data_IF_616162112729
#
_entry.id   IF_616162112729
#
_cell.length_a   1.000
_cell.length_b   1.000
_cell.length_c   1.000
_cell.angle_alpha   90.00
_cell.angle_beta   90.00
_cell.angle_gamma   90.00
#
_symmetry.space_group_name_H-M   'P 1'
#
loop_
_entity.id
_entity.type
_entity.pdbx_description
1 polymer ?
#
# COMPACT_ATOMS: atom_id res chain seq x y z
N UNK A 1 -14.49 15.65 20.33
CA UNK A 1 -14.65 14.41 19.26
C UNK A 1 -14.74 14.15 17.75
N UNK A 2 -12.80 14.05 17.45
CA UNK A 2 -12.48 14.20 16.37
C UNK A 2 -12.56 12.91 15.50
N UNK A 3 -13.13 13.18 13.91
CA UNK A 3 -13.85 12.16 13.28
C UNK A 3 -12.95 10.89 12.73
N UNK A 4 -13.13 10.03 13.39
CA UNK A 4 -12.38 8.65 12.98
C UNK A 4 -12.70 7.85 11.81
N UNK A 5 -13.83 8.78 10.91
CA UNK A 5 -14.53 8.88 9.71
C UNK A 5 -14.01 8.41 8.39
N UNK A 6 -13.04 9.19 8.86
CA UNK A 6 -11.95 9.40 7.26
C UNK A 6 -11.06 8.49 6.82
N UNK A 7 -10.97 7.77 7.56
CA UNK A 7 -9.41 6.23 7.99
C UNK A 7 -10.30 5.69 7.53
N UNK A 8 -11.13 5.23 7.17
CA UNK A 8 -12.22 4.06 6.75
C UNK A 8 -12.42 4.85 5.32
N UNK A 9 -12.31 5.12 4.65
CA UNK A 9 -12.46 5.70 3.01
C UNK A 9 -11.21 5.78 2.79
N UNK A 10 -9.76 5.88 3.46
CA UNK A 10 -8.55 6.03 2.78
C UNK A 10 -8.79 4.81 2.37
N UNK A 11 -8.56 3.87 4.03
CA UNK A 11 -8.00 2.52 3.69
C UNK A 11 -8.74 1.95 2.31
N UNK A 12 -10.31 2.29 2.15
CA UNK A 12 -11.05 1.45 0.91
C UNK A 12 -10.05 1.74 -0.16
N UNK A 13 -9.50 3.18 -0.61
CA UNK A 13 -9.23 3.44 -1.50
C UNK A 13 -7.90 2.79 -1.69
N UNK A 14 -6.98 3.31 -0.44
CA UNK A 14 -5.48 2.07 -0.77
C UNK A 14 -5.50 0.86 -0.63
N UNK A 15 -6.60 -0.10 -0.58
CA UNK A 15 -6.77 -1.48 -0.94
C UNK A 15 -7.11 -1.97 -1.61
N UNK A 16 -7.51 -0.80 -2.87
CA UNK A 16 -7.71 -1.62 -4.54
C UNK A 16 -6.05 -1.33 -5.22
N UNK A 17 -5.61 -2.16 -5.43
CA UNK A 17 -4.03 -2.80 -6.56
C UNK A 17 -4.04 -1.17 -7.81
N UNK A 18 -4.98 -1.27 -8.33
CA UNK A 18 -5.16 -0.06 -9.64
C UNK A 18 -4.94 1.25 -8.99
N UNK A 19 -5.25 1.50 -7.50
CA UNK A 19 -4.82 3.28 -7.27
C UNK A 19 -3.79 3.16 -6.48
N UNK A 20 -3.01 1.98 -5.86
CA UNK A 20 -1.80 2.00 -5.87
C UNK A 20 -0.82 2.06 -7.14
N UNK A 21 -0.80 1.79 -8.31
CA UNK A 21 0.07 1.12 -9.13
C UNK A 21 -0.29 2.92 -9.98
N UNK A 22 -1.18 3.32 -9.99
CA UNK A 22 -1.62 4.75 -10.44
C UNK A 22 -0.79 5.76 -9.55
N UNK A 23 -0.35 5.30 -8.27
CA UNK A 23 0.14 6.52 -7.08
C UNK A 23 1.60 6.09 -7.76
N UNK A 24 2.30 5.26 -7.65
CA UNK A 24 3.41 4.64 -8.05
C UNK A 24 3.81 5.26 -9.35
N UNK A 25 2.61 5.01 -10.28
CA UNK A 25 3.52 5.71 -11.77
C UNK A 25 3.43 7.35 -11.93
N UNK A 26 2.58 8.12 -11.41
CA UNK A 26 2.45 9.15 -10.84
C UNK A 26 3.27 10.22 -10.06
N UNK A 27 3.90 9.39 -8.85
CA UNK A 27 4.41 10.08 -7.92
C UNK A 27 6.12 9.04 -7.44
N UNK A 28 6.33 7.99 -8.38
CA UNK A 28 7.92 7.59 -8.32
C UNK A 28 8.41 8.12 -9.51
N UNK A 29 9.76 7.88 -10.03
CA UNK A 29 10.44 7.65 -11.12
C UNK A 29 10.43 6.76 -11.86
N UNK A 30 10.14 6.99 -12.79
CA UNK A 30 9.46 6.53 -14.43
C UNK A 30 10.72 5.25 -14.44
N UNK A 31 12.07 4.86 -14.00
CA UNK A 31 13.19 4.15 -13.95
C UNK A 31 12.30 2.84 -12.58
N UNK A 32 11.63 3.48 -11.78
CA UNK A 32 11.32 2.26 -10.53
C UNK A 32 10.13 2.08 -10.81
N UNK A 33 8.84 2.61 -11.81
CA UNK A 33 7.80 2.07 -12.16
C UNK A 33 7.80 1.21 -13.49
N UNK A 34 8.95 1.53 -14.23
CA UNK A 34 9.35 0.28 -15.44
C UNK A 34 9.64 -1.06 -14.49
N UNK A 35 10.52 -0.96 -13.36
CA UNK A 35 11.08 -2.18 -12.91
C UNK A 35 10.30 -3.09 -12.15
N UNK A 36 8.48 -2.90 -12.20
CA UNK A 36 7.59 -3.05 -11.30
C UNK A 36 6.55 -3.80 -11.71
N UNK A 37 6.72 -4.91 -11.46
CA UNK A 37 5.73 -5.94 -12.22
C UNK A 37 4.15 -5.52 -10.97
N UNK A 38 3.27 -4.38 -11.25
CA UNK A 38 2.46 -4.27 -11.17
C UNK A 38 0.92 -5.41 -11.44
N UNK A 39 1.61 -6.56 -12.18
CA UNK A 39 0.58 -7.39 -12.04
C UNK A 39 0.48 -8.14 -11.05
N UNK A 40 1.74 -8.50 -10.26
CA UNK A 40 2.35 -9.14 -9.25
C UNK A 40 1.63 -8.37 -7.37
N UNK A 41 1.14 -7.14 -8.22
CA UNK A 41 1.13 -6.07 -6.77
C UNK A 41 0.03 -7.07 -5.99
N UNK A 42 0.71 -7.64 -4.63
CA UNK A 42 -0.03 -8.37 -3.88
C UNK A 42 -0.17 -7.51 -2.27
N UNK A 43 -1.49 -7.62 -1.74
CA UNK A 43 -1.46 -6.84 -0.67
C UNK A 43 -1.35 -7.97 0.56
N UNK A 44 0.11 -7.37 1.77
CA UNK A 44 -0.10 -8.07 2.87
C UNK A 44 -1.12 -7.48 3.98
N UNK A 45 -2.25 -7.60 4.11
CA UNK A 45 -3.02 -6.69 5.17
C UNK A 45 -2.41 -7.89 6.58
N UNK A 46 -1.50 -7.26 6.92
CA UNK A 46 -0.88 -8.25 8.24
C UNK A 46 -0.78 -7.32 9.36
N UNK A 47 -1.61 -7.76 9.72
CA UNK A 47 -1.77 -7.45 11.78
C UNK A 47 -0.33 -7.43 11.98
N UNK A 48 0.75 -6.69 11.91
CA UNK A 48 1.74 -6.68 12.30
C UNK A 48 1.57 -5.98 14.05
N UNK A 49 1.34 -7.36 15.21
CA UNK A 49 1.34 -6.50 16.46
C UNK A 49 3.30 -6.86 17.04
N UNK A 50 3.82 -5.44 16.96
CA UNK A 50 4.85 -5.25 17.51
C UNK A 50 4.91 -4.94 19.40
N UNK A 51 5.18 -5.65 20.04
CA UNK A 51 5.19 -5.82 21.29
C UNK A 51 5.06 -4.82 22.47
N UNK A 52 5.76 -3.56 21.58
CA UNK A 52 6.08 -2.42 22.34
C UNK A 52 5.32 -1.01 22.08
N UNK A 53 4.24 -0.93 21.33
CA UNK A 53 3.55 0.05 21.18
C UNK A 53 2.40 -0.55 20.96
N UNK A 54 0.84 -0.15 21.60
CA UNK A 54 -0.50 -0.32 21.23
C UNK A 54 -0.89 -0.40 19.84
N UNK A 55 -1.42 -1.10 19.79
CA UNK A 55 -2.45 -1.32 18.51
C UNK A 55 -2.26 0.08 17.13
N UNK A 56 -1.59 -0.50 16.04
CA UNK A 56 -1.22 0.59 15.05
C UNK A 56 -2.07 -0.40 13.76
N UNK A 57 -3.21 -0.08 14.15
CA UNK A 57 -4.01 -1.21 13.00
C UNK A 57 -4.16 -0.31 12.10
N UNK A 58 -3.52 -0.23 11.16
CA UNK A 58 -3.16 0.85 9.77
C UNK A 58 -2.13 0.75 8.71
N UNK A 59 -1.05 -0.16 8.75
CA UNK A 59 -0.15 0.11 7.93
C UNK A 59 -0.89 -0.72 6.79
N UNK A 60 -1.06 -0.28 5.67
CA UNK A 60 -1.63 -1.29 4.16
C UNK A 60 -0.10 -1.36 4.07
N UNK A 61 0.34 -2.54 3.78
CA UNK A 61 1.82 -3.28 2.95
C UNK A 61 1.56 -3.84 1.66
N UNK A 62 2.41 -3.23 0.64
CA UNK A 62 2.11 -3.97 -0.33
C UNK A 62 3.55 -4.37 -1.25
N UNK A 63 3.45 -5.90 -1.51
CA UNK A 63 4.65 -6.78 -2.00
C UNK A 63 4.62 -6.45 -3.84
N UNK A 64 5.79 -5.90 -4.72
CA UNK A 64 5.65 -6.41 -5.45
C UNK A 64 6.29 -6.99 -6.49
N UNK A 65 6.87 -8.07 -7.24
CA UNK A 65 7.92 -8.34 -7.62
C UNK A 65 8.71 -7.10 -8.76
N UNK A 66 10.20 -7.17 -8.74
CA UNK A 66 10.73 -6.34 -9.86
C UNK A 66 10.72 -7.71 -11.48
N UNK A 67 10.58 -6.89 -12.33
CA UNK A 67 11.19 -7.41 -13.78
C UNK A 67 12.32 -7.57 -14.20
N UNK A 68 13.07 -8.62 -13.01
CA UNK A 68 14.57 -8.65 -13.42
C UNK A 68 14.92 -8.95 -15.18
N UNK A 69 15.10 -8.27 -15.79
CA UNK A 69 15.64 -8.41 -17.25
C UNK A 69 16.63 -9.63 -17.54
#
# INVERSE_FOLDING_TARGET
MATNHHDTGYKELFSHPEFVQQLIEGFAPFEIADLMDFSTLKNHSGNYITPLFEEKFEDVVWSVSTTTC
#
